data_IF_474832092262
#
_entry.id   IF_474832092262
#
_cell.length_a   1.000
_cell.length_b   1.000
_cell.length_c   1.000
_cell.angle_alpha   90.00
_cell.angle_beta   90.00
_cell.angle_gamma   90.00
#
_symmetry.space_group_name_H-M   'P 1'
#
loop_
_entity.id
_entity.type
_entity.pdbx_description
1 polymer ?
#
# COMPACT_ATOMS: atom_id res chain seq x y z
N UNK A 1 26.31 -18.63 29.46
CA UNK A 1 27.82 -19.20 28.48
C UNK A 1 27.90 -18.53 27.34
N UNK A 2 29.49 -18.46 27.38
CA UNK A 2 29.56 -16.96 25.73
C UNK A 2 29.86 -17.37 24.79
N UNK A 3 29.14 -16.81 23.85
CA UNK A 3 29.25 -17.49 22.25
C UNK A 3 30.51 -17.31 21.21
N UNK A 4 31.06 -17.99 20.92
CA UNK A 4 32.26 -18.15 20.20
C UNK A 4 31.92 -17.19 18.98
N UNK A 5 32.61 -16.42 19.31
CA UNK A 5 32.46 -15.44 17.77
C UNK A 5 33.42 -15.64 16.63
N UNK A 6 34.22 -16.62 16.68
CA UNK A 6 35.22 -17.52 16.07
C UNK A 6 34.50 -18.38 14.98
N UNK A 7 33.65 -19.05 15.03
CA UNK A 7 32.92 -19.64 14.26
C UNK A 7 32.09 -18.98 13.87
N UNK A 8 31.03 -18.85 12.45
CA UNK A 8 30.27 -18.04 11.82
C UNK A 8 28.90 -18.95 12.03
N UNK A 9 27.75 -18.50 12.03
CA UNK A 9 26.50 -18.87 12.33
C UNK A 9 26.10 -19.90 11.29
N UNK A 10 25.13 -20.95 11.45
CA UNK A 10 24.83 -21.91 10.25
C UNK A 10 23.54 -21.08 9.37
N UNK A 11 24.24 -20.98 8.24
CA UNK A 11 23.08 -20.20 7.38
C UNK A 11 21.98 -21.14 7.43
N UNK A 12 20.45 -20.48 7.32
CA UNK A 12 19.36 -21.19 7.38
C UNK A 12 18.96 -20.49 5.98
N UNK A 13 18.93 -21.75 5.11
CA UNK A 13 18.14 -20.74 4.01
C UNK A 13 16.45 -20.70 4.07
N UNK A 14 15.71 -20.23 3.87
CA UNK A 14 14.52 -19.58 3.95
C UNK A 14 13.77 -20.62 3.41
N UNK A 15 12.56 -21.44 3.49
CA UNK A 15 12.18 -22.83 3.01
C UNK A 15 10.67 -22.34 2.80
N UNK A 16 10.25 -21.48 3.23
CA UNK A 16 8.87 -21.10 3.01
C UNK A 16 8.16 -19.61 3.62
N UNK A 17 8.08 -18.82 2.62
CA UNK A 17 7.29 -17.45 2.57
C UNK A 17 5.59 -17.52 3.11
N UNK A 18 5.55 -17.17 3.90
CA UNK A 18 4.15 -17.01 4.24
C UNK A 18 3.18 -15.52 3.88
N UNK A 19 2.54 -15.63 2.62
CA UNK A 19 1.81 -14.26 2.42
C UNK A 19 0.66 -14.17 3.09
N UNK A 20 0.13 -13.44 3.53
CA UNK A 20 -1.49 -12.85 4.02
C UNK A 20 -2.23 -13.27 2.71
N UNK A 21 -3.20 -13.70 2.88
CA UNK A 21 -3.87 -13.76 2.16
C UNK A 21 -4.90 -12.66 1.77
N UNK A 22 -5.41 -11.77 1.09
CA UNK A 22 -6.50 -10.40 1.12
C UNK A 22 -7.60 -11.38 1.52
N UNK A 23 -8.25 -10.27 2.12
CA UNK A 23 -10.02 -10.55 1.61
C UNK A 23 -10.67 -9.44 1.24
N UNK A 24 -11.29 -10.24 0.10
CA UNK A 24 -12.25 -9.49 -0.83
C UNK A 24 -13.70 -9.07 -0.09
N UNK A 25 -13.48 -7.86 -1.00
CA UNK A 25 -15.00 -6.80 -0.52
C UNK A 25 -15.40 -6.03 -1.82
N UNK A 26 -17.03 -5.79 -2.02
CA UNK A 26 -17.48 -5.32 -3.36
C UNK A 26 -18.41 -4.27 -2.74
N UNK A 27 -17.82 -2.92 -2.57
CA UNK A 27 -18.94 -1.76 -2.03
C UNK A 27 -20.14 -1.77 -2.73
N UNK A 28 -21.07 -1.20 -2.41
CA UNK A 28 -22.52 -0.69 -3.21
C UNK A 28 -22.29 -0.31 -4.52
N UNK A 29 -21.22 0.39 -4.75
CA UNK A 29 -21.06 1.51 -5.98
C UNK A 29 -20.24 0.40 -6.62
N UNK A 30 -20.62 -0.93 -7.08
CA UNK A 30 -19.20 -1.99 -7.14
C UNK A 30 -17.91 -2.08 -7.03
N UNK A 31 -17.40 -1.57 -6.21
CA UNK A 31 -15.39 -0.86 -6.47
C UNK A 31 -14.95 -1.96 -5.56
N UNK A 32 -13.70 -3.02 -6.30
CA UNK A 32 -13.28 -4.10 -4.81
C UNK A 32 -12.28 -3.70 -4.02
N UNK A 33 -13.00 -3.60 -2.78
CA UNK A 33 -11.90 -3.40 -1.81
C UNK A 33 -11.03 -4.58 -1.22
N UNK A 34 -9.73 -4.44 -1.23
CA UNK A 34 -8.46 -5.58 -0.68
C UNK A 34 -7.95 -5.31 0.54
N UNK A 35 -8.51 -6.20 1.61
CA UNK A 35 -8.03 -5.73 3.41
C UNK A 35 -7.03 -7.18 3.67
N UNK A 36 -5.89 -6.79 4.00
CA UNK A 36 -5.11 -7.58 4.33
C UNK A 36 -4.56 -7.17 5.96
N UNK A 37 -5.35 -8.15 6.97
CA UNK A 37 -4.89 -7.64 8.24
C UNK A 37 -3.57 -8.56 8.64
N UNK A 38 -2.55 -7.76 9.44
CA UNK A 38 -1.69 -8.03 9.66
C UNK A 38 -0.98 -8.04 11.28
N UNK A 39 -2.49 -8.46 11.95
CA UNK A 39 -2.95 -8.98 13.32
C UNK A 39 -2.45 -8.28 14.76
N UNK A 40 -1.17 -7.58 14.34
CA UNK A 40 -0.17 -7.17 15.52
C UNK A 40 0.08 -5.69 15.92
N UNK A 41 -0.09 -5.20 14.25
CA UNK A 41 0.27 -3.66 13.77
C UNK A 41 -1.42 -2.69 14.38
N UNK A 42 -1.28 -1.65 14.98
CA UNK A 42 -2.44 -0.18 15.21
C UNK A 42 -1.50 0.74 14.37
N UNK A 43 -1.03 0.13 12.61
CA UNK A 43 -1.44 1.17 11.97
C UNK A 43 -2.36 0.44 10.85
N UNK A 44 -3.05 1.74 10.35
CA UNK A 44 -4.07 1.11 9.04
C UNK A 44 -2.85 2.10 7.78
N UNK A 45 -3.08 1.28 6.91
CA UNK A 45 -2.48 1.78 5.41
C UNK A 45 -3.39 1.67 4.34
N UNK A 46 -3.90 2.62 4.11
CA UNK A 46 -4.74 2.75 3.17
C UNK A 46 -4.54 3.34 1.63
N UNK A 47 -4.70 2.29 0.76
CA UNK A 47 -3.89 2.44 -0.93
C UNK A 47 -5.61 2.82 -1.72
N UNK A 48 -5.50 3.82 -2.24
CA UNK A 48 -6.37 4.01 -3.41
C UNK A 48 -5.82 4.15 -5.19
N UNK A 49 -6.36 2.37 -5.62
CA UNK A 49 -5.58 2.74 -7.05
C UNK A 49 -6.40 2.97 -8.13
N UNK A 50 -5.77 3.98 -8.84
CA UNK A 50 -6.52 4.22 -10.10
C UNK A 50 -6.17 3.97 -11.78
N UNK A 51 -7.05 3.55 -12.56
CA UNK A 51 -6.65 2.80 -13.96
C UNK A 51 -6.57 4.56 -14.63
N UNK A 52 -5.48 5.10 -14.37
CA UNK A 52 -5.35 6.30 -14.56
C UNK A 52 -3.62 6.75 -14.79
N UNK A 53 -3.28 7.95 -15.54
CA UNK A 53 -2.15 8.42 -15.01
C UNK A 53 -1.93 9.05 -16.45
N UNK A 54 0.06 9.10 -16.50
CA UNK A 54 0.75 10.04 -17.39
C UNK A 54 0.26 9.60 -19.53
N UNK A 55 0.69 8.10 -18.88
CA UNK A 55 0.15 6.80 -20.17
C UNK A 55 -1.29 7.60 -21.07
N UNK A 56 -2.51 8.08 -20.57
CA UNK A 56 -4.15 8.02 -21.03
C UNK A 56 -4.13 9.63 -20.91
N UNK A 57 -2.94 10.48 -20.57
CA UNK A 57 -3.67 12.17 -19.92
C UNK A 57 -3.99 12.15 -21.44
N UNK A 58 -4.73 13.38 -21.69
CA UNK A 58 -5.12 13.92 -22.90
C UNK A 58 -4.02 15.34 -23.07
N UNK A 59 -3.81 15.95 -21.69
CA UNK A 59 -2.93 16.80 -22.09
C UNK A 59 -1.63 16.71 -20.77
N UNK A 60 -0.31 17.24 -21.36
CA UNK A 60 0.86 17.07 -20.62
C UNK A 60 0.72 17.58 -19.37
N UNK A 61 1.26 16.86 -18.27
CA UNK A 61 1.20 17.42 -17.35
C UNK A 61 -0.15 17.48 -16.14
N UNK A 62 -1.67 16.99 -16.98
CA UNK A 62 -2.91 16.71 -16.07
C UNK A 62 -2.45 15.68 -15.12
N UNK A 63 -2.20 14.78 -15.49
CA UNK A 63 -2.12 13.75 -14.18
C UNK A 63 -1.24 14.00 -13.10
N UNK A 64 0.11 14.81 -13.35
CA UNK A 64 0.29 15.26 -12.13
C UNK A 64 -0.62 16.35 -10.98
N UNK A 65 -0.78 17.23 -11.77
CA UNK A 65 -1.34 18.16 -11.19
C UNK A 65 -2.64 18.10 -10.63
N UNK A 66 -3.50 16.98 -11.21
CA UNK A 66 -4.71 15.97 -10.48
C UNK A 66 -4.09 15.89 -9.20
N UNK A 67 -3.30 15.04 -9.19
CA UNK A 67 -2.45 13.85 -7.76
C UNK A 67 -2.08 15.12 -7.20
N UNK A 68 -1.77 16.30 -7.41
CA UNK A 68 -0.85 17.24 -6.42
C UNK A 68 -2.50 17.88 -5.90
N UNK A 69 -3.47 18.51 -6.62
CA UNK A 69 -4.28 18.94 -6.15
C UNK A 69 -5.82 18.00 -5.14
N UNK A 70 -5.48 16.67 -5.30
CA UNK A 70 -6.44 16.24 -4.57
C UNK A 70 -6.07 16.02 -3.17
N UNK A 71 -4.71 16.40 -2.72
CA UNK A 71 -4.04 16.16 -1.58
C UNK A 71 -4.06 17.95 -0.92
N UNK A 72 -5.21 18.79 -1.44
CA UNK A 72 -5.43 20.37 -1.40
C UNK A 72 -7.06 20.48 -0.60
N UNK A 73 -7.34 19.62 -0.54
CA UNK A 73 -8.85 19.52 0.21
C UNK A 73 -9.98 19.22 -0.79
N UNK A 74 -11.32 19.07 -0.29
CA UNK A 74 -12.62 19.46 -1.54
C UNK A 74 -13.45 19.94 -0.77
N UNK A 75 -14.77 20.09 -0.85
CA UNK A 75 -15.64 20.80 -0.58
C UNK A 75 -16.64 20.62 0.56
N UNK A 76 -15.87 19.32 0.78
CA UNK A 76 -16.40 18.56 2.61
C UNK A 76 -15.24 19.06 3.13
N UNK A 77 -14.37 18.68 3.13
CA UNK A 77 -12.70 18.72 3.83
C UNK A 77 -11.89 20.20 3.21
N UNK A 78 -12.26 21.25 3.96
CA UNK A 78 -11.14 22.18 3.40
C UNK A 78 -9.78 22.42 4.40
N UNK A 79 -9.29 22.76 3.46
CA UNK A 79 -7.58 22.96 4.11
C UNK A 79 -7.70 25.05 4.04
N UNK A 80 -7.93 25.53 5.09
CA UNK A 80 -7.79 26.86 5.54
C UNK A 80 -6.16 26.78 6.90
#
# INVERSE_FOLDING_TARGET
MPVNRSIPPAIKPIHKVQLFSPQKYTLDNGLPVYEINMETQEVLKLELIFFAGRQVEHKQGVAKTTLALIKEGNEKIKIC
#
